data_IF_885069475118
#
_entry.id   IF_885069475118
#
_cell.length_a   1.000
_cell.length_b   1.000
_cell.length_c   1.000
_cell.angle_alpha   90.00
_cell.angle_beta   90.00
_cell.angle_gamma   90.00
#
_symmetry.space_group_name_H-M   'P 1'
#
loop_
_entity.id
_entity.type
_entity.pdbx_description
1 polymer ?
#
# COMPACT_ATOMS: atom_id res chain seq x y z
N UNK A 1 33.96 -36.44 -8.51
CA UNK A 1 33.31 -36.09 -9.86
C UNK A 1 33.82 -34.24 -9.73
N UNK A 2 34.72 -34.30 -10.97
CA UNK A 2 34.81 -32.96 -11.43
C UNK A 2 33.84 -32.43 -12.17
N UNK A 3 33.27 -31.40 -11.44
CA UNK A 3 32.57 -30.27 -12.52
C UNK A 3 33.27 -29.83 -13.82
N UNK A 4 32.52 -29.78 -14.88
CA UNK A 4 33.62 -29.94 -16.00
C UNK A 4 33.72 -28.04 -15.97
N UNK A 5 34.55 -27.65 -16.82
CA UNK A 5 34.56 -26.10 -17.41
C UNK A 5 33.34 -25.44 -17.93
N UNK A 6 32.69 -26.18 -18.93
CA UNK A 6 31.08 -26.17 -19.03
C UNK A 6 30.22 -25.58 -18.09
N UNK A 7 30.34 -26.55 -17.30
CA UNK A 7 29.40 -26.45 -16.07
C UNK A 7 29.56 -24.79 -15.39
N UNK A 8 30.66 -24.56 -15.20
CA UNK A 8 31.37 -23.59 -14.62
C UNK A 8 31.07 -22.44 -14.92
N UNK A 9 31.82 -22.01 -16.45
CA UNK A 9 30.84 -21.33 -17.35
C UNK A 9 29.54 -20.95 -17.27
N UNK A 10 28.76 -21.65 -17.43
CA UNK A 10 27.11 -21.55 -17.23
C UNK A 10 26.91 -20.72 -16.18
N UNK A 11 27.60 -21.27 -14.74
CA UNK A 11 27.56 -20.94 -13.63
C UNK A 11 27.70 -18.98 -13.52
N UNK A 12 28.89 -19.31 -13.90
CA UNK A 12 29.42 -17.66 -13.38
C UNK A 12 28.47 -17.24 -14.64
N UNK A 13 27.95 -17.36 -15.80
CA UNK A 13 27.22 -16.61 -16.68
C UNK A 13 25.94 -16.51 -16.00
N UNK A 14 25.37 -17.37 -15.22
CA UNK A 14 23.60 -17.37 -14.65
C UNK A 14 24.12 -16.40 -13.32
N UNK A 15 25.28 -16.13 -12.51
CA UNK A 15 25.84 -15.74 -11.26
C UNK A 15 25.56 -13.93 -11.07
N UNK A 16 26.54 -13.91 -12.33
CA UNK A 16 26.94 -12.73 -12.79
C UNK A 16 25.47 -11.53 -12.88
N UNK A 17 24.26 -11.55 -13.56
CA UNK A 17 23.17 -10.68 -13.23
C UNK A 17 22.51 -11.12 -12.17
N UNK A 18 22.51 -12.22 -11.37
CA UNK A 18 21.84 -12.21 -10.01
C UNK A 18 22.70 -11.13 -9.00
N UNK A 19 24.18 -11.22 -8.94
CA UNK A 19 25.31 -10.46 -8.13
C UNK A 19 24.44 -9.50 -8.58
N UNK A 20 24.64 -8.94 -9.70
CA UNK A 20 24.28 -7.42 -10.18
C UNK A 20 23.07 -7.15 -9.56
N UNK A 21 22.11 -7.60 -9.47
CA UNK A 21 20.24 -7.47 -9.36
C UNK A 21 19.89 -7.27 -7.75
N UNK A 22 21.40 -7.88 -6.94
CA UNK A 22 21.75 -7.82 -5.40
C UNK A 22 22.16 -7.01 -5.12
N UNK A 23 23.53 -5.92 -6.10
CA UNK A 23 23.79 -4.94 -5.43
C UNK A 23 23.03 -3.93 -5.84
N UNK A 24 22.34 -3.72 -6.43
CA UNK A 24 21.04 -2.58 -7.43
C UNK A 24 19.95 -2.75 -5.82
N UNK A 25 19.81 -4.01 -5.53
CA UNK A 25 18.64 -4.46 -4.01
C UNK A 25 19.48 -3.47 -2.88
N UNK A 26 20.64 -4.19 -2.74
CA UNK A 26 21.19 -3.10 -1.56
C UNK A 26 21.48 -1.65 -1.74
N UNK A 27 21.64 -0.80 -2.49
CA UNK A 27 22.13 0.20 -2.81
C UNK A 27 20.50 0.88 -2.87
N UNK A 28 19.30 0.12 -3.80
CA UNK A 28 17.85 1.03 -3.24
C UNK A 28 17.16 0.67 -1.91
N UNK A 29 17.95 -0.25 -1.28
CA UNK A 29 17.41 -0.70 0.10
C UNK A 29 18.22 0.41 0.96
N UNK A 30 19.62 0.85 1.13
CA UNK A 30 20.00 1.89 1.61
C UNK A 30 19.84 3.10 1.68
N UNK A 31 19.18 3.58 -0.19
CA UNK A 31 18.56 4.67 -0.06
C UNK A 31 17.12 5.33 0.66
N UNK A 32 16.14 4.18 0.51
CA UNK A 32 15.01 3.60 1.10
C UNK A 32 15.13 4.12 2.89
N UNK A 33 16.00 3.44 3.55
CA UNK A 33 16.18 3.04 4.82
C UNK A 33 16.88 4.29 5.12
N UNK A 34 17.57 5.04 4.49
CA UNK A 34 18.31 6.93 4.68
C UNK A 34 17.38 7.67 4.77
N UNK A 35 16.17 7.88 3.89
CA UNK A 35 15.42 8.35 3.88
C UNK A 35 14.20 8.20 5.06
N UNK A 36 13.72 7.43 5.61
CA UNK A 36 13.04 6.78 6.39
C UNK A 36 13.63 7.02 7.96
N UNK A 37 14.83 6.98 7.94
CA UNK A 37 15.65 7.47 8.94
C UNK A 37 15.91 9.01 9.40
N UNK A 38 15.96 9.78 8.61
CA UNK A 38 15.72 11.36 8.16
C UNK A 38 14.52 11.65 8.68
N UNK A 39 12.91 10.91 7.72
CA UNK A 39 11.73 11.51 7.92
C UNK A 39 11.40 10.97 9.63
N UNK A 40 12.34 9.96 9.81
CA UNK A 40 11.79 9.39 11.46
C UNK A 40 12.07 10.44 12.29
N UNK A 41 13.68 10.58 12.18
CA UNK A 41 14.04 12.34 13.20
C UNK A 41 12.95 13.29 12.98
N UNK A 42 12.53 13.99 11.91
CA UNK A 42 11.70 14.92 11.54
C UNK A 42 10.61 14.59 12.34
N UNK A 43 10.11 13.51 12.18
CA UNK A 43 8.76 13.03 12.94
C UNK A 43 8.67 13.36 14.74
N UNK A 44 10.30 12.63 15.25
CA UNK A 44 10.34 12.18 16.58
C UNK A 44 10.75 14.03 17.00
N UNK A 45 11.17 14.92 16.03
CA UNK A 45 10.72 16.12 16.87
C UNK A 45 9.33 16.66 16.75
N UNK A 46 8.97 16.33 16.03
CA UNK A 46 6.79 16.74 16.07
C UNK A 46 6.50 15.59 16.37
N UNK A 47 6.76 14.77 17.38
CA UNK A 47 5.46 14.03 17.93
C UNK A 47 4.81 14.50 18.48
N UNK A 48 4.75 15.36 19.53
CA UNK A 48 3.52 16.03 20.06
C UNK A 48 2.47 16.33 19.39
N UNK A 49 2.68 17.17 18.08
CA UNK A 49 1.93 17.29 16.76
C UNK A 49 1.29 16.53 16.19
N UNK A 50 2.12 15.58 16.32
CA UNK A 50 1.50 14.15 14.84
C UNK A 50 0.68 13.47 16.52
N UNK A 51 0.69 13.12 17.51
CA UNK A 51 -0.27 12.64 18.38
C UNK A 51 -1.92 13.33 18.93
N UNK A 52 -1.43 14.88 18.62
CA UNK A 52 -2.54 15.41 18.72
C UNK A 52 -3.35 15.48 17.55
N UNK A 53 -2.56 15.20 16.28
CA UNK A 53 -3.47 15.11 15.13
C UNK A 53 -3.80 13.44 15.13
N UNK A 54 -3.31 13.06 15.65
CA UNK A 54 -4.21 11.57 15.32
C UNK A 54 -4.80 11.07 16.81
N UNK A 55 -5.02 11.96 17.64
CA UNK A 55 -6.73 11.93 18.41
C UNK A 55 -7.75 13.10 18.29
N UNK A 56 -7.82 13.29 17.14
CA UNK A 56 -8.61 14.76 16.40
C UNK A 56 -9.70 13.61 15.58
N UNK A 57 -10.16 12.52 15.21
CA UNK A 57 -10.86 11.39 15.21
C UNK A 57 -11.53 11.12 16.27
N UNK A 58 -11.07 10.76 17.43
CA UNK A 58 -11.33 9.94 18.67
C UNK A 58 -12.80 11.27 19.20
N UNK A 59 -12.07 12.51 18.85
CA UNK A 59 -12.91 13.91 19.33
C UNK A 59 -13.78 13.96 18.29
N UNK A 60 -13.77 13.46 17.31
CA UNK A 60 -15.22 13.77 16.75
C UNK A 60 -15.94 12.37 16.65
N UNK A 61 -15.59 11.47 17.20
CA UNK A 61 -16.28 10.38 18.03
C UNK A 61 -16.70 10.64 19.01
N UNK A 62 -16.36 11.37 20.25
CA UNK A 62 -17.22 11.99 21.28
C UNK A 62 -17.91 12.37 20.86
N UNK A 63 -17.94 13.47 19.94
CA UNK A 63 -19.19 14.40 19.35
C UNK A 63 -19.87 13.91 19.46
N UNK A 64 -20.10 12.85 18.04
CA UNK A 64 -21.34 11.73 17.41
C UNK A 64 -21.56 10.91 18.83
N UNK A 65 -21.24 10.08 19.27
CA UNK A 65 -21.75 10.18 20.85
C UNK A 65 -22.38 10.86 21.72
N UNK A 66 -22.79 12.22 21.42
CA UNK A 66 -23.46 12.94 22.08
C UNK A 66 -22.58 13.47 23.99
N UNK A 67 -21.23 13.00 23.38
CA UNK A 67 -20.28 13.25 24.39
C UNK A 67 -19.74 14.72 24.82
N UNK A 68 -19.32 14.99 25.85
CA UNK A 68 -18.48 16.36 25.74
C UNK A 68 -16.98 16.38 25.51
N UNK A 69 -16.49 16.69 23.78
CA UNK A 69 -15.03 16.33 23.46
C UNK A 69 -13.87 16.78 24.21
N UNK A 70 -14.19 18.05 25.03
CA UNK A 70 -13.19 18.42 26.18
C UNK A 70 -13.07 17.58 27.23
N UNK A 71 -13.80 16.76 27.16
CA UNK A 71 -13.60 15.82 28.06
C UNK A 71 -13.19 14.19 28.07
N UNK A 72 -12.67 14.09 26.87
CA UNK A 72 -11.38 12.99 26.35
C UNK A 72 -10.30 12.73 26.75
N UNK A 73 -10.43 11.84 27.84
CA UNK A 73 -9.24 11.22 28.59
C UNK A 73 -8.80 10.10 28.08
N UNK A 74 -7.57 10.48 27.67
CA UNK A 74 -6.21 9.04 27.43
C UNK A 74 -5.65 8.85 28.59
N UNK A 75 -5.23 7.41 29.52
CA UNK A 75 -4.54 7.24 30.08
C UNK A 75 -3.41 6.92 30.14
N UNK A 76 -2.34 6.64 30.27
CA UNK A 76 -1.17 5.52 30.76
C UNK A 76 -1.07 5.30 32.07
N UNK A 77 -0.26 3.68 31.83
CA UNK A 77 -0.52 2.95 33.19
C UNK A 77 1.02 2.47 33.36
N UNK A 78 1.95 2.66 32.78
CA UNK A 78 3.39 2.96 33.13
C UNK A 78 4.16 4.42 32.30
N UNK A 79 5.16 4.98 33.19
CA UNK A 79 5.70 6.10 33.40
C UNK A 79 6.58 5.65 31.71
N UNK A 80 7.44 4.80 31.36
CA UNK A 80 7.77 4.72 29.87
C UNK A 80 6.76 4.74 28.91
N UNK A 81 5.77 4.01 29.03
CA UNK A 81 4.87 3.78 28.18
C UNK A 81 4.82 5.23 27.06
N UNK A 82 4.40 6.11 27.56
CA UNK A 82 4.54 7.87 26.73
C UNK A 82 5.60 7.40 26.17
N UNK A 83 6.76 7.20 26.14
CA UNK A 83 7.85 7.74 25.57
C UNK A 83 7.88 6.79 24.69
N UNK A 84 7.66 5.14 24.83
CA UNK A 84 8.12 4.62 23.50
C UNK A 84 6.58 4.93 22.78
N UNK A 85 5.76 4.81 23.21
CA UNK A 85 4.42 5.45 22.36
C UNK A 85 4.85 6.48 21.42
N UNK A 86 5.64 7.53 21.89
CA UNK A 86 6.26 8.53 20.88
C UNK A 86 7.07 8.08 20.19
N UNK A 87 7.96 7.43 20.52
CA UNK A 87 8.80 6.48 19.15
C UNK A 87 8.00 5.65 18.33
N UNK A 88 7.23 5.33 18.34
CA UNK A 88 6.45 4.61 18.07
C UNK A 88 5.90 5.49 17.04
N UNK A 89 5.61 6.19 16.97
CA UNK A 89 4.31 7.47 16.54
C UNK A 89 5.12 8.16 15.45
N UNK A 90 6.41 8.17 15.92
CA UNK A 90 7.43 8.92 14.87
C UNK A 90 8.00 7.88 14.04
N UNK A 91 7.83 6.69 14.19
CA UNK A 91 8.05 5.29 13.31
C UNK A 91 7.25 5.50 12.01
N UNK A 92 6.01 5.21 12.44
CA UNK A 92 5.05 5.49 11.81
C UNK A 92 4.81 6.62 10.84
N UNK A 93 5.16 7.92 11.40
CA UNK A 93 5.01 9.11 10.68
C UNK A 93 5.82 8.97 9.93
N UNK A 94 7.23 8.72 10.34
CA UNK A 94 8.63 8.56 8.87
C UNK A 94 7.83 7.40 8.32
N UNK A 95 7.33 6.84 8.44
CA UNK A 95 7.09 5.56 7.20
C UNK A 95 5.95 6.16 6.37
N UNK A 96 4.75 6.83 6.65
CA UNK A 96 4.37 7.97 6.06
C UNK A 96 4.85 8.74 4.96
N UNK A 97 5.88 9.43 5.29
CA UNK A 97 6.47 10.77 5.23
C UNK A 97 7.72 9.85 3.91
N UNK A 98 8.09 9.16 4.35
CA UNK A 98 9.01 8.21 3.68
C UNK A 98 8.48 7.47 2.63
N UNK A 99 7.55 7.05 2.83
CA UNK A 99 6.29 6.48 1.92
C UNK A 99 6.44 6.21 -0.17
N UNK A 100 6.39 7.89 -0.46
CA UNK A 100 6.96 7.92 -1.49
C UNK A 100 7.91 7.65 -1.89
N UNK A 101 9.17 8.14 -0.94
CA UNK A 101 10.13 7.56 -1.75
C UNK A 101 10.93 6.03 -1.79
N UNK A 102 9.77 5.36 -0.96
CA UNK A 102 10.26 3.99 -0.31
C UNK A 102 9.52 3.63 -2.12
N UNK A 103 8.62 3.51 -2.26
CA UNK A 103 7.82 3.32 -3.64
C UNK A 103 8.29 3.43 -4.65
N UNK A 104 9.03 4.79 -4.71
CA UNK A 104 9.83 5.07 -6.04
C UNK A 104 11.09 3.74 -6.40
N UNK A 105 11.58 3.65 -5.08
CA UNK A 105 12.95 2.55 -4.86
C UNK A 105 12.55 1.10 -5.23
N UNK A 106 11.43 0.66 -4.70
CA UNK A 106 10.85 -0.46 -4.91
C UNK A 106 10.24 -0.43 -6.52
N UNK A 107 10.01 0.40 -7.12
CA UNK A 107 9.18 0.52 -8.72
C UNK A 107 10.65 0.65 -9.59
N UNK A 108 11.24 1.11 -9.43
CA UNK A 108 12.88 1.82 -10.05
C UNK A 108 13.38 -0.39 -9.78
N UNK A 109 13.52 -0.79 -8.43
CA UNK A 109 13.85 -2.42 -8.45
C UNK A 109 13.28 -3.52 -9.63
N UNK A 110 11.87 -3.37 -9.54
CA UNK A 110 11.09 -3.76 -10.50
C UNK A 110 10.90 -3.54 -12.38
N UNK A 111 11.38 -2.28 -12.32
CA UNK A 111 11.62 -1.82 -13.57
C UNK A 111 12.58 -2.36 -14.79
N UNK A 112 13.88 -2.74 -14.02
CA UNK A 112 14.95 -3.09 -15.13
C UNK A 112 14.32 -4.60 -15.95
N UNK A 113 13.65 -5.28 -15.33
CA UNK A 113 13.04 -6.49 -16.45
C UNK A 113 12.41 -6.16 -17.42
N UNK A 114 12.10 -4.53 -17.72
CA UNK A 114 11.58 -3.89 -19.10
C UNK A 114 12.18 -3.68 -19.53
N UNK A 115 11.61 -3.24 -20.98
CA UNK A 115 12.36 -2.81 -22.32
C UNK A 115 12.57 -1.77 -22.16
N UNK A 116 13.70 -0.68 -22.47
CA UNK A 116 14.13 0.56 -22.31
C UNK A 116 13.40 1.32 -22.92
N UNK A 117 12.31 1.09 -23.21
CA UNK A 117 11.12 2.18 -24.55
C UNK A 117 10.23 2.44 -23.92
N UNK A 118 9.85 1.58 -22.43
CA UNK A 118 8.53 1.50 -21.56
C UNK A 118 8.55 2.70 -20.32
N UNK A 119 10.02 3.59 -20.23
CA UNK A 119 10.07 4.02 -19.09
C UNK A 119 8.83 4.90 -18.73
N UNK A 120 8.27 5.61 -19.83
CA UNK A 120 8.04 6.70 -19.63
C UNK A 120 6.18 5.82 -19.00
N UNK A 121 5.67 4.88 -19.20
CA UNK A 121 4.73 4.06 -18.89
C UNK A 121 4.97 3.60 -17.47
N UNK A 122 5.80 3.71 -16.60
CA UNK A 122 5.80 3.97 -15.34
C UNK A 122 5.11 5.22 -14.34
N UNK A 123 5.33 6.08 -14.78
CA UNK A 123 5.34 7.63 -14.58
C UNK A 123 3.95 7.55 -14.06
N UNK A 124 3.17 7.12 -14.57
CA UNK A 124 1.65 7.49 -13.95
C UNK A 124 1.59 6.51 -12.71
N UNK A 125 1.93 4.98 -12.54
CA UNK A 125 2.18 4.43 -11.24
C UNK A 125 2.85 4.81 -10.41
N UNK A 126 4.12 5.64 -10.47
CA UNK A 126 4.79 6.28 -9.36
C UNK A 126 4.17 7.38 -8.81
N UNK A 127 3.44 7.77 -9.31
CA UNK A 127 2.08 9.01 -8.95
C UNK A 127 1.22 8.79 -8.24
N UNK A 128 0.24 8.11 -8.77
CA UNK A 128 -0.63 6.71 -8.35
C UNK A 128 -0.29 6.23 -7.25
N UNK A 129 0.76 5.68 -6.55
CA UNK A 129 1.07 5.13 -5.66
C UNK A 129 0.95 6.00 -4.34
N UNK A 130 1.80 6.82 -4.17
CA UNK A 130 1.71 8.01 -3.20
C UNK A 130 0.13 8.39 -2.83
N UNK A 131 -0.13 8.98 -3.66
CA UNK A 131 -2.11 9.36 -3.81
C UNK A 131 -3.14 8.25 -3.53
N UNK A 132 -2.90 7.06 -3.62
CA UNK A 132 -3.51 6.11 -3.23
C UNK A 132 -3.61 5.85 -1.87
N UNK A 133 -1.82 5.58 -1.36
CA UNK A 133 -1.73 5.34 -0.08
C UNK A 133 -2.15 6.50 0.73
N UNK A 134 -2.47 8.15 0.26
CA UNK A 134 -2.88 8.74 1.55
C UNK A 134 -4.58 8.71 1.14
N UNK A 135 -4.94 8.50 0.05
CA UNK A 135 -6.38 8.21 -0.08
C UNK A 135 -7.10 7.19 0.91
N UNK A 136 -6.12 5.88 0.84
CA UNK A 136 -6.44 4.96 2.06
C UNK A 136 -6.12 5.38 3.44
N UNK A 137 -5.06 6.32 3.80
CA UNK A 137 -4.82 6.44 4.85
C UNK A 137 -6.21 7.72 5.37
N UNK A 138 -6.55 8.30 4.71
CA UNK A 138 -7.66 9.80 4.90
C UNK A 138 -8.75 8.66 4.86
N UNK A 139 -9.59 7.67 4.16
CA UNK A 139 -10.35 7.43 4.33
C UNK A 139 -10.39 6.80 5.97
N UNK A 140 -9.41 6.03 6.34
CA UNK A 140 -9.01 5.70 7.68
C UNK A 140 -9.42 6.61 8.73
N UNK A 141 -8.72 7.96 8.69
CA UNK A 141 -8.40 8.96 9.69
C UNK A 141 -9.65 9.94 9.75
N UNK A 142 -10.43 10.20 8.58
CA UNK A 142 -11.80 10.62 8.86
C UNK A 142 -13.04 9.98 8.91
N UNK A 143 -13.05 8.50 8.47
CA UNK A 143 -14.53 8.09 8.31
C UNK A 143 -14.39 6.69 9.60
N UNK A 144 -13.59 6.03 9.33
CA UNK A 144 -13.56 4.81 9.52
C UNK A 144 -12.96 4.48 11.12
N UNK A 145 -11.60 4.95 11.26
CA UNK A 145 -11.40 5.68 13.02
C UNK A 145 -12.63 6.15 14.30
N UNK A 146 -13.13 7.79 13.36
CA UNK A 146 -14.42 8.05 14.49
C UNK A 146 -14.98 6.92 14.43
N UNK A 147 -15.80 5.96 13.88
CA UNK A 147 -17.05 5.30 13.03
C UNK A 147 -16.75 4.27 14.13
N UNK A 148 -15.44 3.21 14.34
CA UNK A 148 -15.21 2.38 15.35
C UNK A 148 -14.84 3.36 16.68
N UNK A 149 -14.15 4.61 17.16
CA UNK A 149 -14.56 4.55 18.15
C UNK A 149 -15.60 5.41 18.92
N UNK A 150 -16.79 5.53 17.82
CA UNK A 150 -18.24 6.06 18.04
C UNK A 150 -18.72 4.55 18.84
N UNK A 151 -18.69 3.70 17.63
CA UNK A 151 -19.11 2.16 17.64
C UNK A 151 -18.58 2.05 19.63
N UNK A 152 -17.85 1.67 19.96
CA UNK A 152 -17.12 1.62 21.38
C UNK A 152 -17.52 2.46 22.33
N UNK A 153 -17.91 3.80 22.10
CA UNK A 153 -18.33 4.99 23.09
C UNK A 153 -19.57 4.38 23.25
N UNK A 154 -20.49 3.99 22.32
CA UNK A 154 -22.45 4.26 22.09
C UNK A 154 -22.59 2.21 23.39
N UNK A 155 -20.84 1.92 23.32
CA UNK A 155 -21.16 0.41 24.28
C UNK A 155 -21.15 0.53 26.12
N UNK A 156 -21.28 2.21 26.42
CA UNK A 156 -21.09 2.46 27.87
C UNK A 156 -22.00 2.54 28.24
N UNK A 157 -22.23 2.14 29.18
CA UNK A 157 -23.25 2.36 30.14
C UNK A 157 -23.24 3.20 31.56
N UNK A 158 -24.04 4.22 31.08
CA UNK A 158 -24.20 5.38 32.16
C UNK A 158 -24.82 4.74 33.27
N UNK A 159 -24.21 4.85 34.68
CA UNK A 159 -24.37 3.74 35.87
C UNK A 159 -25.85 4.46 36.63
N UNK A 160 -27.26 3.79 36.80
CA UNK A 160 -28.04 4.56 37.57
C UNK A 160 -27.69 4.08 38.81
N UNK A 161 -28.76 4.01 39.99
CA UNK A 161 -28.39 3.70 41.16
C UNK A 161 -28.02 2.33 41.20
N UNK A 162 -28.67 1.38 40.55
CA UNK A 162 -28.72 0.40 40.93
C UNK A 162 -27.86 -0.65 39.33
N UNK A 163 -27.26 -0.19 38.34
CA UNK A 163 -26.65 -0.42 37.68
C UNK A 163 -25.08 0.07 37.54
N UNK A 164 -24.48 -0.68 37.49
CA UNK A 164 -22.68 -0.73 37.25
C UNK A 164 -22.61 0.19 36.13
N UNK A 165 -21.75 1.51 36.51
CA UNK A 165 -20.77 2.17 35.40
C UNK A 165 -19.80 1.45 34.58
N UNK A 166 -19.94 1.47 33.37
CA UNK A 166 -19.02 1.32 32.71
C UNK A 166 -18.48 2.31 31.27
N UNK A 167 -17.74 2.65 31.79
CA UNK A 167 -16.83 4.19 31.03
C UNK A 167 -15.69 3.53 30.24
N UNK A 168 -15.57 4.11 29.06
CA UNK A 168 -13.89 3.42 27.75
C UNK A 168 -13.39 4.67 28.67
N UNK A 169 -12.08 4.22 28.90
CA UNK A 169 -11.10 4.96 29.53
C UNK A 169 -10.14 4.12 28.61
N UNK A 170 -9.61 4.28 27.07
CA UNK A 170 -8.70 3.90 26.38
C UNK A 170 -6.90 4.56 26.65
N UNK A 171 -6.30 3.41 26.90
CA UNK A 171 -4.53 3.72 27.35
C UNK A 171 -4.29 4.09 25.41
N UNK A 172 -3.27 5.76 25.79
CA UNK A 172 -2.67 6.11 24.98
C UNK A 172 -2.01 4.85 23.97
N UNK A 173 -1.23 4.26 24.54
CA UNK A 173 -0.45 3.23 23.33
C UNK A 173 -1.65 2.13 22.66
N UNK A 174 -2.72 1.58 23.36
CA UNK A 174 -3.66 0.89 22.41
C UNK A 174 -4.29 1.75 21.29
N UNK A 175 -4.80 2.57 21.77
CA UNK A 175 -5.76 3.60 20.86
C UNK A 175 -4.50 3.78 19.74
N UNK A 176 -3.38 4.70 19.94
CA UNK A 176 -2.45 4.80 18.92
C UNK A 176 -2.15 3.92 18.04
N UNK A 177 -2.03 2.89 18.69
CA UNK A 177 -1.45 1.25 18.03
C UNK A 177 -2.65 0.67 17.55
N UNK A 178 -3.59 1.05 17.02
CA UNK A 178 -5.16 0.79 16.71
C UNK A 178 -4.85 1.88 15.56
N UNK A 179 -4.95 3.25 15.57
CA UNK A 179 -4.69 3.60 14.54
C UNK A 179 -4.15 3.65 13.74
N UNK A 180 -2.55 3.88 13.97
CA UNK A 180 -1.59 3.70 13.23
C UNK A 180 -1.19 2.44 12.41
N UNK A 181 -2.05 1.21 12.63
CA UNK A 181 -1.96 -0.15 12.29
C UNK A 181 -3.48 0.10 11.35
N UNK A 182 -4.39 0.79 11.11
CA UNK A 182 -5.24 0.74 10.20
C UNK A 182 -5.04 1.85 9.45
N UNK A 183 -4.25 3.23 9.73
CA UNK A 183 -3.67 3.63 8.37
C UNK A 183 -2.96 3.49 7.46
N UNK A 184 -2.16 2.45 8.47
CA UNK A 184 -0.64 1.72 7.49
C UNK A 184 -1.61 0.63 6.60
N UNK A 185 -2.39 -0.17 7.34
CA UNK A 185 -2.77 -1.44 6.50
C UNK A 185 -3.99 -0.75 5.64
N UNK A 186 -4.79 0.13 5.58
CA UNK A 186 -5.36 0.98 4.57
C UNK A 186 -4.59 1.15 3.45
N UNK A 187 -3.43 2.21 3.93
CA UNK A 187 -2.24 2.63 2.64
C UNK A 187 -2.15 2.03 2.24
N UNK A 188 -1.55 0.52 2.49
CA UNK A 188 -0.97 -0.90 1.51
C UNK A 188 -2.03 -1.47 1.08
N UNK A 189 -3.42 -1.48 1.31
CA UNK A 189 -4.21 -2.23 0.43
C UNK A 189 -4.62 -1.21 -0.50
N UNK A 190 -4.67 0.12 -0.43
CA UNK A 190 -4.84 0.83 -1.44
C UNK A 190 -4.00 0.66 -2.86
N UNK A 191 -2.73 0.10 -2.59
CA UNK A 191 -1.68 -0.25 -3.06
C UNK A 191 -2.25 -1.34 -4.27
N UNK A 192 -3.00 -2.11 -3.86
CA UNK A 192 -3.16 -3.16 -4.70
C UNK A 192 -3.56 -3.16 -6.54
N UNK A 193 -4.65 -1.89 -6.38
CA UNK A 193 -5.00 -1.71 -7.80
C UNK A 193 -3.27 -1.54 -8.23
N UNK A 194 -2.18 -0.77 -7.97
CA UNK A 194 -1.22 -0.19 -8.66
C UNK A 194 -0.27 -1.45 -9.25
N UNK A 195 -0.08 -2.36 -7.54
CA UNK A 195 0.84 -3.66 -8.03
C UNK A 195 -0.01 -4.61 -8.76
N UNK A 196 -0.93 -4.67 -9.21
CA UNK A 196 -1.68 -5.66 -9.86
C UNK A 196 -1.95 -5.40 -11.33
N UNK A 197 -1.60 -3.47 -11.66
CA UNK A 197 -1.78 -3.14 -12.68
C UNK A 197 0.01 -2.96 -13.32
N UNK A 198 0.82 -2.88 -12.65
CA UNK A 198 2.10 -2.97 -12.54
C UNK A 198 2.37 -4.40 -13.47
N UNK A 199 2.24 -5.62 -12.57
CA UNK A 199 2.40 -6.73 -12.67
C UNK A 199 1.57 -7.08 -13.70
N UNK A 200 0.51 -6.53 -14.15
CA UNK A 200 0.15 -6.95 -15.45
C UNK A 200 0.78 -6.41 -16.97
N UNK A 201 1.18 -4.88 -16.63
CA UNK A 201 1.49 -4.44 -17.87
C UNK A 201 3.16 -4.86 -17.94
N UNK A 202 3.58 -5.57 -16.94
CA UNK A 202 5.15 -6.63 -17.36
C UNK A 202 4.99 -7.81 -18.05
N UNK A 203 3.60 -8.07 -17.74
CA UNK A 203 3.11 -9.43 -18.30
C UNK A 203 3.09 -10.95 -17.40
N UNK A 204 3.12 -10.68 -16.20
CA UNK A 204 3.73 -11.33 -14.55
C UNK A 204 2.15 -11.81 -14.19
N UNK A 205 1.17 -11.18 -14.33
CA UNK A 205 -0.13 -11.59 -14.07
C UNK A 205 -1.36 -11.29 -14.88
N UNK A 206 -2.00 -11.67 -15.59
CA UNK A 206 -3.78 -11.63 -16.21
C UNK A 206 -4.46 -11.46 -15.38
N UNK A 207 -5.34 -10.81 -16.03
CA UNK A 207 -6.82 -10.29 -15.45
C UNK A 207 -7.71 -11.03 -15.31
N UNK A 208 -7.21 -12.04 -16.14
CA UNK A 208 -8.05 -13.95 -15.50
C UNK A 208 -7.35 -14.85 -14.72
N UNK A 209 -6.37 -14.44 -14.65
CA UNK A 209 -5.72 -15.21 -13.38
C UNK A 209 -6.58 -14.74 -11.84
N UNK A 210 -6.41 -13.38 -11.95
CA UNK A 210 -6.56 -12.69 -10.92
C UNK A 210 -8.42 -13.01 -10.93
N UNK A 211 -9.37 -12.79 -11.70
CA UNK A 211 -10.78 -13.19 -12.04
C UNK A 211 -11.08 -14.38 -11.32
N UNK A 212 -10.29 -15.28 -11.60
CA UNK A 212 -10.45 -16.41 -11.19
C UNK A 212 -10.27 -17.25 -9.81
N UNK A 213 -9.42 -16.22 -9.40
CA UNK A 213 -8.71 -15.86 -7.66
C UNK A 213 -9.99 -14.92 -6.89
N UNK A 214 -10.97 -14.94 -7.12
CA UNK A 214 -12.10 -13.73 -6.35
C UNK A 214 -11.93 -15.01 -5.27
N UNK A 215 -12.53 -15.56 -5.34
CA UNK A 215 -12.86 -16.58 -4.18
C UNK A 215 -11.90 -16.54 -2.77
N UNK A 216 -10.75 -16.77 -3.21
CA UNK A 216 -9.52 -16.46 -2.30
C UNK A 216 -9.09 -15.29 -1.59
N UNK A 217 -9.41 -14.32 -2.86
CA UNK A 217 -9.27 -12.68 -2.45
C UNK A 217 -10.31 -12.27 -1.21
N UNK A 218 -11.62 -12.92 -1.48
CA UNK A 218 -12.47 -12.09 -0.15
C UNK A 218 -12.14 -13.03 1.10
N UNK A 219 -11.70 -13.89 0.94
CA UNK A 219 -11.46 -15.13 2.26
C UNK A 219 -9.80 -14.43 2.96
N UNK A 220 -9.27 -14.21 1.93
CA UNK A 220 -7.65 -13.70 2.52
C UNK A 220 -7.78 -12.20 3.22
N UNK A 221 -8.91 -11.39 2.26
CA UNK A 221 -8.97 -9.85 3.07
C UNK A 221 -9.89 -9.80 4.52
N UNK A 222 -10.79 -11.13 4.36
CA UNK A 222 -11.38 -11.71 6.29
C UNK A 222 -9.95 -11.50 7.19
N UNK A 223 -9.12 -12.59 6.53
CA UNK A 223 -8.07 -13.47 7.19
C UNK A 223 -7.12 -12.19 7.57
N UNK A 224 -6.54 -11.41 6.65
CA UNK A 224 -6.07 -9.78 6.61
C UNK A 224 -6.74 -9.00 7.85
N UNK A 225 -7.66 -8.85 7.68
CA UNK A 225 -8.88 -7.92 8.63
C UNK A 225 -8.61 -8.79 10.11
N UNK A 226 -8.86 -10.11 10.22
CA UNK A 226 -8.91 -10.11 11.36
C UNK A 226 -7.51 -10.26 12.24
N UNK A 227 -6.68 -10.34 11.44
CA UNK A 227 -5.43 -10.02 11.95
C UNK A 227 -5.09 -8.40 12.73
N UNK A 228 -5.32 -7.55 11.37
CA UNK A 228 -4.88 -5.95 11.57
C UNK A 228 -5.40 -5.45 12.33
N UNK A 229 -7.44 -6.04 12.79
CA UNK A 229 -7.84 -5.48 13.27
C UNK A 229 -8.30 -5.94 15.11
N UNK A 230 -9.04 -4.85 15.82
CA UNK A 230 -9.55 -6.20 16.87
C UNK A 230 -10.80 -7.23 16.71
N UNK A 231 -10.71 -7.73 17.35
CA UNK A 231 -11.52 -9.22 16.96
C UNK A 231 -13.16 -8.33 17.17
N UNK A 232 -13.47 -7.33 16.29
CA UNK A 232 -14.99 -7.05 16.34
C UNK A 232 -15.35 -6.99 14.95
N UNK A 233 -16.91 -7.14 14.83
CA UNK A 233 -17.60 -7.72 13.50
C UNK A 233 -17.03 -5.75 12.73
N UNK A 234 -17.19 -4.72 13.43
CA UNK A 234 -17.36 -3.84 13.14
C UNK A 234 -15.91 -3.13 12.14
N UNK A 235 -14.98 -3.49 12.92
CA UNK A 235 -13.47 -3.03 12.17
C UNK A 235 -13.27 -4.10 11.14
N UNK A 236 -13.22 -5.26 11.52
CA UNK A 236 -12.89 -6.49 10.59
C UNK A 236 -13.98 -6.37 9.06
N UNK A 237 -15.25 -6.17 8.89
CA UNK A 237 -16.14 -5.86 8.20
C UNK A 237 -16.07 -4.54 7.43
N UNK A 238 -15.18 -3.45 8.20
CA UNK A 238 -15.05 -2.34 7.89
C UNK A 238 -13.40 -2.24 6.86
N UNK A 239 -12.47 -3.12 7.13
CA UNK A 239 -11.26 -2.97 6.71
C UNK A 239 -11.56 -4.21 5.21
N UNK A 240 -11.95 -5.45 5.11
CA UNK A 240 -12.25 -6.63 4.84
C UNK A 240 -13.25 -5.96 3.04
N UNK A 241 -14.43 -5.20 3.37
CA UNK A 241 -15.17 -4.87 2.41
C UNK A 241 -14.37 -3.71 1.51
N UNK A 242 -13.98 -2.89 1.87
CA UNK A 242 -13.07 -1.66 0.99
C UNK A 242 -11.85 -3.09 0.37
N UNK A 243 -11.15 -3.72 1.12
CA UNK A 243 -9.94 -4.51 0.61
C UNK A 243 -10.69 -5.71 -0.92
N UNK A 244 -11.82 -6.04 -0.56
CA UNK A 244 -12.46 -6.81 -1.52
C UNK A 244 -13.11 -5.69 -3.08
N UNK A 245 -13.57 -4.74 -2.53
CA UNK A 245 -14.09 -3.64 -3.63
C UNK A 245 -12.21 -3.08 -4.27
N UNK A 246 -11.45 -2.98 -3.73
CA UNK A 246 -9.95 -2.53 -4.23
C UNK A 246 -9.59 -3.89 -4.99
N UNK A 247 -9.98 -4.72 -4.87
CA UNK A 247 -9.33 -6.36 -5.87
C UNK A 247 -10.46 -6.05 -7.34
N UNK A 248 -11.72 -5.75 -6.95
CA UNK A 248 -12.33 -5.75 -8.14
C UNK A 248 -11.75 -4.34 -8.99
N UNK A 249 -11.66 -3.36 -8.57
CA UNK A 249 -11.26 -2.26 -9.23
C UNK A 249 -9.25 -2.58 -9.57
N UNK A 250 -8.97 -3.56 -9.22
CA UNK A 250 -7.03 -4.36 -9.68
C UNK A 250 -8.05 -5.04 -10.94
N UNK A 251 -9.01 -6.07 -10.79
CA UNK A 251 -8.89 -6.90 -11.69
C UNK A 251 -9.35 -5.58 -13.39
N UNK A 252 -10.48 -4.80 -12.58
CA UNK A 252 -10.51 -3.56 -14.04
C UNK A 252 -9.44 -2.86 -14.67
N UNK A 253 -8.57 -2.59 -14.01
CA UNK A 253 -7.44 -1.76 -14.28
C UNK A 253 -6.98 -2.75 -15.03
N UNK A 254 -6.26 -3.98 -14.71
CA UNK A 254 -5.71 -4.67 -15.25
C UNK A 254 -6.00 -5.43 -16.62
N UNK A 255 -7.59 -5.54 -16.78
CA UNK A 255 -8.06 -5.56 -18.05
C UNK A 255 -8.14 -4.57 -19.00
N UNK A 256 -8.10 -2.71 -18.56
CA UNK A 256 -7.70 -2.20 -19.21
C UNK A 256 -6.64 -1.95 -19.76
N UNK A 257 -5.51 -2.52 -18.80
CA UNK A 257 -3.94 -2.21 -19.72
C UNK A 257 -3.67 -3.16 -20.40
N UNK A 258 -4.13 -4.61 -20.37
CA UNK A 258 -4.51 -5.41 -21.58
C UNK A 258 -4.95 -5.33 -22.51
N UNK A 259 -5.98 -4.97 -22.58
CA UNK A 259 -6.79 -4.02 -23.77
C UNK A 259 -5.82 -2.88 -24.52
N UNK A 260 -5.28 -1.89 -23.59
CA UNK A 260 -4.40 -1.21 -24.71
C UNK A 260 -3.15 -1.87 -25.31
N UNK A 261 -2.77 -2.63 -24.58
CA UNK A 261 -1.37 -3.24 -24.64
C UNK A 261 -1.80 -4.14 -26.34
N UNK A 262 -2.67 -5.04 -26.20
CA UNK A 262 -3.58 -5.10 -27.66
C UNK A 262 -3.50 -4.88 -28.85
N UNK A 263 -4.35 -3.67 -28.40
CA UNK A 263 -4.45 -2.32 -29.31
C UNK A 263 -3.00 -1.87 -30.23
N UNK A 264 -1.90 -1.61 -29.28
CA UNK A 264 -0.77 -1.68 -29.63
C UNK A 264 0.16 -2.29 -30.51
N UNK A 265 -0.36 -3.64 -30.24
CA UNK A 265 0.34 -4.56 -31.04
C UNK A 265 -0.39 -4.99 -32.39
N UNK A 266 -1.54 -4.58 -32.52
CA UNK A 266 -2.22 -4.96 -33.59
C UNK A 266 -1.88 -3.27 -35.12
N UNK A 267 -1.86 -2.52 -33.79
CA UNK A 267 -1.27 -1.25 -34.70
C UNK A 267 0.08 -1.18 -35.09
N UNK A 268 1.03 -1.77 -34.54
CA UNK A 268 2.64 -2.00 -34.69
C UNK A 268 2.48 -2.78 -36.11
N UNK A 269 1.67 -4.16 -35.95
CA UNK A 269 1.53 -5.13 -36.47
C UNK A 269 0.94 -4.53 -38.39
N UNK A 270 0.06 -3.63 -38.49
CA UNK A 270 -0.38 -2.84 -39.33
C UNK A 270 0.46 -2.13 -40.03
N UNK A 271 1.18 -1.59 -39.19
CA UNK A 271 2.09 -0.73 -39.79
C UNK A 271 3.25 -1.20 -40.24
N UNK A 272 3.94 -2.22 -40.08
CA UNK A 272 4.74 -3.61 -40.63
C UNK A 272 4.74 -3.97 -41.91
N UNK A 273 3.26 -4.42 -41.58
CA UNK A 273 2.95 -4.48 -43.22
C UNK A 273 2.70 -3.94 -44.25
N UNK A 274 1.68 -2.71 -43.55
CA UNK A 274 1.91 -1.78 -44.82
C UNK A 274 3.58 -1.42 -45.36
N UNK A 275 4.22 -1.12 -44.47
CA UNK A 275 5.89 -0.92 -45.31
C UNK A 275 6.37 -1.93 -45.58
N UNK A 276 6.21 -2.81 -45.31
CA UNK A 276 6.21 -4.12 -46.34
C UNK A 276 6.10 -4.09 -47.75
N UNK A 277 4.93 -3.92 -48.10
CA UNK A 277 4.05 -3.48 -49.19
C UNK A 277 4.67 -2.62 -49.92
N UNK A 278 4.84 -1.33 -49.30
CA UNK A 278 5.54 0.00 -49.93
C UNK A 278 7.09 -0.16 -50.37
N UNK A 279 7.44 -1.57 -49.76
CA UNK A 279 9.15 -1.61 -50.20
C UNK A 279 9.24 -2.40 -50.97
N UNK A 280 8.09 -2.85 -51.75
CA UNK A 280 7.82 -4.21 -52.83
C UNK A 280 6.92 -3.24 -54.00
N UNK A 281 6.89 -2.29 -54.21
CA UNK A 281 7.17 -1.57 -55.52
C UNK A 281 8.44 -2.02 -56.21
N UNK A 282 7.85 -2.83 -57.08
CA UNK A 282 9.39 -2.83 -58.57
C UNK A 282 9.49 -1.49 -59.14
N UNK A 283 10.43 -0.69 -58.91
CA UNK A 283 10.80 0.30 -59.77
C UNK A 283 10.54 0.43 -61.35
N UNK A 284 9.30 0.92 -61.61
CA UNK A 284 9.16 0.66 -63.36
C UNK A 284 9.80 1.92 -63.86
N UNK A 285 10.93 1.99 -63.69
CA UNK A 285 11.73 2.99 -64.40
C UNK A 285 13.54 2.60 -64.99
N UNK A 286 13.06 1.27 -66.09
CA UNK A 286 13.75 1.01 -67.30
C UNK A 286 13.40 0.83 -68.02
N UNK A 287 12.79 1.54 -68.88
CA UNK A 287 12.73 1.31 -70.30
C UNK A 287 13.29 2.63 -71.45
#
# INVERSE_FOLDING_TARGET
MSVSDKDKEEIEKSSAPLIEHLIELRRRLIWSLGGFFVAFLVCFFFAKRLFNLLVVPFKWATQWAGLDPHKVELIYTAPQEFFFTQVKLAMFGGMVIAFPLIATQIYKFIAPGLYKNERNAFLPFLIASPILFLMGASLVYFFFTPMVMWFFLAMQQVGTNDQVQISLLPKVSEYLSLIMTLIFSFGLVFQLPVVTSLLTRVGLLSSQALADKRKWAIVLSFVVAAVLTPPDPLSQCGLAVPTIILYEVAIWSSRMIERSQARDRLAREQQREGSSVAGNTPDASST
#
